data_IF_644495859569
#
_entry.id   IF_644495859569
#
_cell.length_a   1.000
_cell.length_b   1.000
_cell.length_c   1.000
_cell.angle_alpha   90.00
_cell.angle_beta   90.00
_cell.angle_gamma   90.00
#
_symmetry.space_group_name_H-M   'P 1'
#
loop_
_entity.id
_entity.type
_entity.pdbx_description
1 polymer ?
#
# COMPACT_ATOMS: atom_id res chain seq x y z
N UNK A 1 -24.81 -35.10 -14.43
CA UNK A 1 -23.99 -33.79 -15.25
C UNK A 1 -24.41 -32.55 -14.36
N UNK A 2 -25.50 -32.52 -13.44
CA UNK A 2 -25.45 -31.59 -12.33
C UNK A 2 -24.61 -31.62 -11.44
N UNK A 3 -24.00 -32.59 -10.57
CA UNK A 3 -23.31 -32.52 -9.82
C UNK A 3 -22.26 -32.33 -10.05
N UNK A 4 -21.70 -31.66 -11.32
CA UNK A 4 -20.27 -31.11 -11.85
C UNK A 4 -20.30 -29.62 -11.89
N UNK A 5 -21.40 -29.26 -11.51
CA UNK A 5 -21.80 -27.65 -11.39
C UNK A 5 -21.57 -27.22 -10.04
N UNK A 6 -21.95 -28.03 -8.84
CA UNK A 6 -21.73 -27.62 -7.39
C UNK A 6 -19.95 -27.34 -7.17
N UNK A 7 -19.15 -27.78 -7.95
CA UNK A 7 -17.94 -27.98 -8.04
C UNK A 7 -17.09 -26.76 -8.32
N UNK A 8 -18.15 -25.93 -9.62
CA UNK A 8 -17.34 -24.76 -9.77
C UNK A 8 -17.68 -23.62 -8.78
N UNK A 9 -18.52 -23.67 -7.94
CA UNK A 9 -18.81 -22.37 -6.93
C UNK A 9 -18.45 -22.41 -5.96
N UNK A 10 -17.76 -23.54 -5.54
CA UNK A 10 -17.07 -23.88 -4.50
C UNK A 10 -15.62 -22.99 -4.41
N UNK A 11 -14.74 -23.03 -6.18
CA UNK A 11 -13.97 -22.57 -6.06
C UNK A 11 -13.94 -21.07 -5.98
N UNK A 12 -15.28 -20.15 -6.07
CA UNK A 12 -15.47 -18.99 -6.34
C UNK A 12 -15.58 -18.31 -4.66
N UNK A 13 -16.23 -18.90 -4.10
CA UNK A 13 -16.62 -18.95 -2.85
C UNK A 13 -16.07 -19.42 -1.26
N UNK A 14 -14.57 -19.32 -1.39
CA UNK A 14 -13.70 -19.04 -0.22
C UNK A 14 -12.91 -17.79 -0.63
N UNK A 15 -13.12 -16.46 -0.15
CA UNK A 15 -13.76 -16.51 1.55
C UNK A 15 -12.49 -17.38 2.49
N UNK A 16 -11.14 -17.10 1.62
CA UNK A 16 -9.94 -17.23 2.93
C UNK A 16 -9.58 -15.89 3.09
N UNK A 17 -10.16 -15.40 4.27
CA UNK A 17 -9.31 -14.86 5.21
C UNK A 17 -8.23 -15.49 5.90
N UNK A 18 -7.49 -14.98 4.96
CA UNK A 18 -6.41 -16.02 5.65
C UNK A 18 -5.46 -14.57 6.52
N UNK A 19 -5.38 -14.93 7.66
CA UNK A 19 -4.99 -13.87 9.09
C UNK A 19 -3.76 -13.50 8.03
N UNK A 20 -3.37 -12.61 8.41
CA UNK A 20 -1.96 -12.07 7.87
C UNK A 20 -0.97 -12.64 9.01
N UNK A 21 0.06 -12.96 8.72
CA UNK A 21 1.32 -14.05 9.28
C UNK A 21 1.42 -12.72 10.78
N UNK A 22 1.85 -11.56 10.78
CA UNK A 22 1.94 -10.59 11.56
C UNK A 22 0.71 -9.57 11.31
N UNK A 23 1.07 -8.87 12.57
CA UNK A 23 0.10 -7.31 12.94
C UNK A 23 0.27 -6.36 11.67
N UNK A 24 -0.39 -6.44 10.84
CA UNK A 24 -0.20 -5.38 9.34
C UNK A 24 -1.23 -3.81 9.71
N UNK A 25 -0.44 -2.67 9.66
CA UNK A 25 -0.99 -1.77 9.03
C UNK A 25 -0.61 -1.16 7.97
N UNK A 26 -1.77 -1.08 7.24
CA UNK A 26 -2.10 -0.74 6.09
C UNK A 26 -2.36 1.06 6.07
N UNK A 27 -1.37 1.99 5.62
CA UNK A 27 -1.42 3.55 5.65
C UNK A 27 -1.97 4.21 4.02
N UNK A 28 -3.30 4.03 3.79
CA UNK A 28 -3.58 4.39 2.31
C UNK A 28 -3.79 5.58 2.51
N UNK A 29 -3.99 6.00 1.47
CA UNK A 29 -3.69 7.45 0.36
C UNK A 29 -4.32 7.57 -0.74
N UNK A 30 -5.45 8.17 -1.37
CA UNK A 30 -5.66 8.79 -2.81
C UNK A 30 -6.55 9.64 -2.75
N UNK A 31 -6.01 10.82 -3.49
CA UNK A 31 -6.38 11.84 -3.66
C UNK A 31 -8.11 11.68 -4.32
N UNK A 32 -8.25 10.79 -4.72
CA UNK A 32 -9.59 10.62 -5.58
C UNK A 32 -10.25 9.25 -5.49
N UNK A 33 -10.32 8.98 -4.17
CA UNK A 33 -10.38 7.51 -3.95
C UNK A 33 -11.96 6.77 -4.47
N UNK A 34 -12.84 8.21 -4.72
CA UNK A 34 -14.19 7.86 -4.71
C UNK A 34 -14.11 6.96 -6.98
N UNK A 35 -13.05 7.75 -7.27
CA UNK A 35 -12.92 7.06 -8.78
C UNK A 35 -12.15 6.00 -9.00
N UNK A 36 -11.25 5.75 -7.82
CA UNK A 36 -9.99 4.65 -8.19
C UNK A 36 -10.46 3.08 -8.03
N UNK A 37 -10.99 2.45 -9.03
CA UNK A 37 -11.20 1.19 -9.15
C UNK A 37 -10.05 0.51 -8.48
N UNK A 38 -9.19 0.72 -8.40
CA UNK A 38 -7.54 -0.09 -7.72
C UNK A 38 -7.68 0.36 -6.16
N UNK A 39 -7.53 1.37 -5.68
CA UNK A 39 -7.74 1.61 -3.95
C UNK A 39 -9.06 1.27 -3.72
N UNK A 40 -10.40 1.14 -4.15
CA UNK A 40 -11.65 0.49 -3.39
C UNK A 40 -11.25 -1.69 -3.57
N UNK A 41 -10.78 -1.83 -4.88
CA UNK A 41 -10.60 -3.18 -5.25
C UNK A 41 -9.64 -4.02 -3.46
N UNK A 42 -8.57 -3.00 -3.65
CA UNK A 42 -7.70 -3.69 -2.81
C UNK A 42 -8.05 -3.30 -1.51
N UNK A 43 -8.69 -2.37 -1.07
CA UNK A 43 -9.58 -1.74 0.09
C UNK A 43 -10.36 -2.63 0.79
N UNK A 44 -11.12 -3.75 0.03
CA UNK A 44 -12.01 -4.36 -0.12
C UNK A 44 -11.39 -5.33 -0.35
N UNK A 45 -10.74 -5.63 -0.63
CA UNK A 45 -9.65 -6.71 -0.51
C UNK A 45 -8.57 -7.06 0.83
N UNK A 46 -8.30 -6.00 1.69
CA UNK A 46 -7.69 -6.25 2.78
C UNK A 46 -8.73 -6.17 3.59
N UNK A 47 -10.00 -5.93 4.15
CA UNK A 47 -10.52 -5.64 4.83
C UNK A 47 -11.12 -7.25 5.05
N UNK A 48 -11.00 -8.54 4.37
CA UNK A 48 -11.59 -9.73 4.36
C UNK A 48 -10.07 -10.34 4.70
N UNK A 49 -9.04 -10.15 5.13
CA UNK A 49 -7.65 -9.97 5.86
C UNK A 49 -7.71 -9.95 6.89
N UNK A 50 -7.47 -11.07 7.78
CA UNK A 50 -7.69 -10.74 9.91
C UNK A 50 -6.28 -10.42 9.76
N UNK A 51 -6.11 -10.03 11.20
CA UNK A 51 -5.23 -8.92 11.44
C UNK A 51 -4.48 -7.87 10.56
N UNK A 52 -5.26 -7.28 9.98
CA UNK A 52 -4.63 -6.23 8.84
C UNK A 52 -5.85 -5.06 9.79
N UNK A 53 -4.99 -3.86 9.90
CA UNK A 53 -5.72 -2.20 9.99
C UNK A 53 -5.43 -1.45 8.89
N UNK A 54 -6.28 -0.83 8.77
CA UNK A 54 -6.32 0.13 7.29
C UNK A 54 -6.64 1.51 7.84
N UNK A 55 -5.64 1.84 7.91
CA UNK A 55 -5.51 3.51 7.63
C UNK A 55 -6.32 4.38 6.70
N UNK A 56 -7.22 4.77 6.09
CA UNK A 56 -7.45 5.90 5.21
C UNK A 56 -7.64 6.93 5.48
N UNK A 57 -6.49 7.76 5.15
CA UNK A 57 -6.08 9.06 5.73
C UNK A 57 -7.15 9.74 5.17
N UNK A 58 -7.38 9.91 4.10
CA UNK A 58 -8.34 10.81 3.61
C UNK A 58 -10.26 10.88 4.21
N UNK A 59 -10.30 9.29 5.11
CA UNK A 59 -11.43 9.02 4.87
C UNK A 59 -11.31 9.65 7.02
N UNK A 60 -10.27 9.32 7.67
CA UNK A 60 -10.09 9.62 8.90
C UNK A 60 -9.93 11.10 9.22
N UNK A 61 -8.95 11.70 8.24
CA UNK A 61 -8.63 13.08 8.49
C UNK A 61 -9.22 14.36 7.40
N UNK A 62 -9.79 13.44 6.37
CA UNK A 62 -10.01 14.44 5.19
C UNK A 62 -8.86 15.20 4.27
N UNK A 63 -9.28 15.68 3.34
CA UNK A 63 -8.22 16.54 2.72
C UNK A 63 -7.06 17.39 3.12
N UNK A 64 -7.06 17.82 4.44
CA UNK A 64 -6.97 18.84 5.19
C UNK A 64 -5.48 18.12 6.01
N UNK A 65 -3.82 18.49 5.23
CA UNK A 65 -2.56 17.92 6.17
C UNK A 65 -2.51 17.99 7.26
N UNK A 66 -2.88 19.35 7.66
CA UNK A 66 -2.60 19.29 9.47
C UNK A 66 -3.61 18.94 10.41
N UNK A 67 -4.90 18.57 9.99
CA UNK A 67 -5.62 17.95 11.27
C UNK A 67 -5.18 16.33 11.38
N UNK A 68 -4.08 15.92 10.65
CA UNK A 68 -2.88 14.50 11.02
C UNK A 68 -2.66 14.16 12.31
N UNK A 69 -3.55 13.41 13.54
CA UNK A 69 -3.34 12.72 14.71
C UNK A 69 -2.17 12.69 14.92
N UNK A 70 -0.81 12.94 15.12
CA UNK A 70 0.67 12.52 14.98
C UNK A 70 0.93 11.61 16.15
N UNK A 71 0.27 11.90 17.20
CA UNK A 71 0.05 10.88 18.55
C UNK A 71 -0.61 9.88 18.29
N UNK A 72 -1.57 9.68 18.25
CA UNK A 72 -2.33 8.90 17.59
C UNK A 72 -2.14 7.75 16.56
N UNK A 73 -1.44 8.36 15.73
CA UNK A 73 -0.95 7.62 14.83
C UNK A 73 0.21 6.84 14.80
N UNK A 74 0.81 7.36 16.10
CA UNK A 74 2.32 6.74 15.95
C UNK A 74 2.31 5.59 17.26
N UNK A 75 0.83 5.38 18.50
CA UNK A 75 0.26 4.23 19.22
C UNK A 75 -0.11 3.18 17.85
N UNK A 76 -0.49 3.82 17.34
CA UNK A 76 -1.27 2.62 15.91
C UNK A 76 0.11 1.84 15.87
N UNK A 77 0.42 2.78 14.86
CA UNK A 77 1.90 1.99 14.38
C UNK A 77 3.00 1.49 15.07
N UNK A 78 2.93 1.81 16.99
CA UNK A 78 3.74 0.51 17.51
C UNK A 78 3.13 -0.69 17.83
N UNK A 79 1.72 -0.58 17.34
CA UNK A 79 0.84 -1.49 18.34
C UNK A 79 0.92 -3.30 16.88
N UNK A 80 1.38 -2.71 15.39
CA UNK A 80 1.47 -3.29 14.55
C UNK A 80 3.39 -3.63 13.96
N UNK A 81 3.63 -4.68 13.53
CA UNK A 81 4.68 -5.37 13.05
C UNK A 81 5.00 -4.87 11.65
N UNK A 82 4.34 -4.88 11.21
CA UNK A 82 4.35 -4.78 9.66
C UNK A 82 3.56 -3.58 8.92
N UNK A 83 4.04 -2.27 8.22
CA UNK A 83 3.37 -1.00 8.08
C UNK A 83 3.58 -1.54 6.59
N UNK A 84 2.58 -0.80 5.62
CA UNK A 84 2.21 -1.05 4.00
C UNK A 84 1.63 0.49 3.75
N UNK A 85 2.31 1.14 3.09
CA UNK A 85 2.17 2.04 2.39
C UNK A 85 1.43 2.00 1.06
N UNK A 86 0.47 2.47 1.34
CA UNK A 86 -0.56 2.28 -0.49
C UNK A 86 -1.08 3.76 -0.83
N UNK A 87 -0.46 3.93 -2.22
CA UNK A 87 -1.14 5.29 -2.70
C UNK A 87 -0.67 5.42 -4.03
N UNK A 88 -1.53 5.77 -4.65
CA UNK A 88 -0.64 6.26 -6.42
C UNK A 88 0.35 7.12 -6.10
N UNK A 89 1.12 7.06 -7.79
CA UNK A 89 1.95 7.56 -7.68
C UNK A 89 1.53 8.85 -8.71
N UNK A 90 1.44 9.93 -8.05
CA UNK A 90 1.59 10.89 -9.03
C UNK A 90 2.58 11.85 -9.18
N UNK A 91 3.16 11.97 -10.56
CA UNK A 91 4.16 12.81 -11.17
C UNK A 91 5.79 12.47 -9.91
N UNK A 92 5.43 11.12 -9.92
CA UNK A 92 6.66 10.49 -9.27
C UNK A 92 7.14 10.49 -7.64
N UNK A 93 6.11 11.16 -7.14
CA UNK A 93 5.73 11.11 -6.21
C UNK A 93 4.69 10.71 -4.98
N UNK A 94 4.41 10.54 -3.91
CA UNK A 94 3.39 10.45 -2.90
C UNK A 94 2.65 11.06 -2.83
N UNK A 95 1.53 10.98 -2.71
CA UNK A 95 -0.01 11.65 -2.24
C UNK A 95 0.23 12.50 -1.21
N UNK A 96 -0.10 13.90 -0.67
CA UNK A 96 -0.02 15.08 -0.20
C UNK A 96 -0.46 14.63 1.09
N UNK A 97 -1.53 13.87 1.61
CA UNK A 97 -1.62 13.05 2.91
C UNK A 97 -0.98 12.06 3.46
N UNK A 98 -0.07 11.44 2.64
CA UNK A 98 0.85 10.43 2.72
C UNK A 98 2.24 10.96 3.39
N UNK A 99 2.50 12.22 2.87
CA UNK A 99 3.59 13.02 3.03
C UNK A 99 3.80 13.99 4.13
N UNK A 100 2.14 14.33 4.80
CA UNK A 100 2.17 14.88 5.99
C UNK A 100 1.88 13.82 6.95
N UNK A 101 1.51 12.76 7.03
CA UNK A 101 1.32 11.31 7.94
C UNK A 101 3.09 11.16 8.49
N UNK A 102 3.91 11.17 7.23
CA UNK A 102 4.90 11.29 7.56
C UNK A 102 5.78 11.78 7.86
N UNK A 103 5.57 13.01 8.04
CA UNK A 103 6.13 14.20 8.82
C UNK A 103 5.69 14.08 10.58
N UNK A 104 4.38 14.06 10.75
CA UNK A 104 4.00 14.00 12.14
C UNK A 104 4.57 12.57 12.44
N UNK A 105 4.43 11.31 12.09
CA UNK A 105 5.12 9.76 12.99
C UNK A 105 6.36 9.33 12.48
N UNK A 106 7.11 9.98 12.01
CA UNK A 106 8.61 10.06 11.28
C UNK A 106 9.54 11.19 11.62
N UNK A 107 9.05 12.67 10.58
CA UNK A 107 9.78 13.54 10.81
C UNK A 107 9.89 14.41 12.48
N UNK A 108 8.42 14.19 13.45
CA UNK A 108 8.93 14.38 14.83
C UNK A 108 9.28 13.76 15.49
N UNK A 109 9.54 12.28 15.83
CA UNK A 109 10.27 11.34 16.79
C UNK A 109 11.12 11.00 16.02
N UNK A 110 12.15 10.59 15.04
CA UNK A 110 12.70 9.82 14.41
C UNK A 110 13.05 8.19 14.56
N UNK A 111 14.13 7.67 14.00
CA UNK A 111 13.80 6.57 13.91
C UNK A 111 13.10 5.21 14.81
N UNK A 112 12.99 5.53 16.04
CA UNK A 112 12.43 4.75 17.03
C UNK A 112 11.56 3.63 17.22
N UNK A 113 10.42 4.75 16.29
CA UNK A 113 9.40 3.80 16.47
C UNK A 113 9.45 2.74 15.06
N UNK A 114 9.95 2.85 14.27
CA UNK A 114 9.79 2.37 13.10
C UNK A 114 11.00 0.71 13.37
N UNK A 115 12.04 0.76 14.22
CA UNK A 115 12.91 0.03 14.25
C UNK A 115 12.34 -1.28 14.47
N UNK A 116 12.81 -2.62 13.60
CA UNK A 116 12.43 -3.72 13.77
C UNK A 116 10.79 -4.19 13.12
N UNK A 117 10.32 -3.23 12.56
CA UNK A 117 9.35 -2.94 11.94
C UNK A 117 9.53 -3.99 9.82
N UNK A 118 8.85 -4.10 10.09
CA UNK A 118 8.58 -4.54 8.19
C UNK A 118 7.82 -3.24 7.67
N UNK A 119 8.42 -3.36 6.07
CA UNK A 119 7.77 -2.33 5.41
C UNK A 119 7.30 -2.80 4.01
N UNK A 120 6.61 -2.72 3.24
CA UNK A 120 5.99 -2.70 1.94
C UNK A 120 5.67 -1.15 1.69
N UNK A 121 5.94 -0.54 0.26
CA UNK A 121 5.46 0.10 -0.61
C UNK A 121 4.26 -0.60 -1.85
N UNK A 122 3.54 -0.31 -2.11
CA UNK A 122 2.40 -0.33 -2.85
C UNK A 122 2.28 0.51 -3.46
N UNK A 123 2.39 1.00 -5.02
CA UNK A 123 1.94 1.67 -5.58
C UNK A 123 1.71 1.45 -6.93
N UNK A 124 0.34 2.48 -7.57
CA UNK A 124 0.40 2.26 -8.85
C UNK A 124 0.58 3.39 -9.29
N UNK A 125 1.40 3.17 -11.03
CA UNK A 125 2.11 4.24 -11.81
C UNK A 125 1.15 4.45 -13.05
N UNK A 126 1.05 5.38 -13.33
CA UNK A 126 0.60 5.50 -15.12
C UNK A 126 1.51 5.32 -15.91
N UNK A 127 1.13 4.10 -16.61
CA UNK A 127 2.09 3.44 -18.04
C UNK A 127 2.22 2.32 -17.79
N UNK A 128 2.81 1.46 -18.64
CA UNK A 128 3.47 0.15 -18.28
C UNK A 128 4.35 0.05 -17.96
N UNK A 129 5.20 -0.79 -17.62
CA UNK A 129 6.31 -1.70 -17.52
C UNK A 129 7.79 -1.03 -18.37
N UNK A 130 7.37 -0.84 -19.89
CA UNK A 130 8.45 -0.12 -20.46
C UNK A 130 8.49 1.19 -20.52
N UNK A 131 7.46 1.71 -19.95
CA UNK A 131 7.61 3.61 -20.09
C UNK A 131 8.38 3.67 -18.53
N UNK A 132 8.98 2.78 -17.81
CA UNK A 132 9.65 3.20 -16.92
C UNK A 132 11.18 1.89 -17.14
N UNK A 133 12.76 2.37 -17.14
CA UNK A 133 13.79 1.95 -17.11
C UNK A 133 14.66 2.67 -17.69
N UNK A 134 15.77 2.20 -17.65
CA UNK A 134 17.13 2.65 -18.54
C UNK A 134 16.48 2.73 -20.05
N UNK A 135 15.76 2.16 -20.61
CA UNK A 135 15.38 2.11 -21.90
C UNK A 135 14.06 2.27 -21.82
N UNK A 136 13.42 2.88 -20.69
CA UNK A 136 11.70 3.36 -21.07
C UNK A 136 12.06 5.01 -21.19
N UNK A 137 10.63 5.57 -21.51
CA UNK A 137 10.19 6.87 -22.33
C UNK A 137 10.64 7.61 -20.68
N UNK A 138 10.59 7.04 -19.65
CA UNK A 138 11.17 7.63 -17.89
C UNK A 138 12.32 6.87 -17.60
N UNK A 139 13.52 7.77 -17.96
CA UNK A 139 14.66 6.57 -17.25
C UNK A 139 14.58 6.46 -15.80
N UNK A 140 14.97 5.62 -15.69
CA UNK A 140 14.76 5.19 -13.80
C UNK A 140 16.35 4.54 -13.93
N UNK A 141 17.20 5.21 -12.79
CA UNK A 141 18.58 3.99 -12.64
C UNK A 141 17.94 3.16 -11.37
N UNK A 142 17.94 1.66 -12.45
CA UNK A 142 17.98 0.62 -11.35
C UNK A 142 19.27 0.72 -10.18
N UNK A 143 19.14 1.52 -9.33
CA UNK A 143 19.94 0.73 -8.51
C UNK A 143 19.44 0.56 -6.84
N UNK A 144 19.88 -0.64 -6.59
CA UNK A 144 20.07 -1.23 -5.36
C UNK A 144 19.68 -0.42 -3.79
N UNK A 145 20.37 1.33 -4.56
CA UNK A 145 20.18 1.76 -2.80
C UNK A 145 19.81 3.20 -3.06
N UNK A 146 19.28 3.83 -3.99
CA UNK A 146 18.74 5.09 -4.46
C UNK A 146 17.07 5.22 -4.71
N UNK A 147 16.16 4.66 -3.80
CA UNK A 147 14.70 5.49 -3.26
C UNK A 147 15.49 5.88 -2.02
N UNK A 148 14.80 7.17 -1.60
CA UNK A 148 14.68 7.95 -0.59
C UNK A 148 14.65 6.91 0.46
N UNK A 149 13.58 5.82 0.38
CA UNK A 149 13.51 5.19 1.35
C UNK A 149 14.25 3.85 1.36
N UNK A 150 14.55 3.56 0.61
CA UNK A 150 16.27 2.67 0.44
C UNK A 150 17.31 3.14 1.97
N UNK A 151 17.32 4.55 1.96
CA UNK A 151 18.23 5.00 3.25
C UNK A 151 17.64 5.08 4.14
N UNK A 152 16.44 5.72 4.36
CA UNK A 152 15.40 5.99 5.67
C UNK A 152 15.55 4.52 5.94
N UNK A 153 14.77 3.58 5.50
CA UNK A 153 14.76 2.16 6.16
C UNK A 153 16.11 1.54 6.65
N UNK A 154 17.01 1.29 5.90
CA UNK A 154 18.01 1.59 6.72
C UNK A 154 19.08 1.72 7.53
N UNK A 155 18.76 3.49 7.59
CA UNK A 155 18.99 3.98 8.86
C UNK A 155 17.73 3.76 9.97
N UNK A 156 17.12 3.47 9.94
CA UNK A 156 16.19 3.03 11.14
C UNK A 156 15.75 1.66 11.55
N UNK A 157 16.63 0.33 10.53
CA UNK A 157 16.84 -0.67 10.91
C UNK A 157 15.59 -1.47 10.50
N UNK A 158 14.91 -1.22 9.69
CA UNK A 158 13.68 -2.44 9.13
C UNK A 158 14.00 -3.58 8.27
N UNK A 159 13.48 -4.42 8.85
CA UNK A 159 13.65 -5.72 7.26
C UNK A 159 12.47 -5.99 6.84
N UNK A 160 13.34 -6.03 5.19
CA UNK A 160 12.83 -5.96 3.87
C UNK A 160 12.29 -7.53 3.72
N UNK A 161 10.93 -7.29 2.65
CA UNK A 161 10.17 -8.54 2.22
C UNK A 161 10.26 -8.19 0.79
N UNK A 162 10.67 -9.10 -0.11
CA UNK A 162 10.28 -9.32 -1.44
C UNK A 162 9.37 -8.23 -1.88
N UNK A 163 9.17 -8.05 -2.60
CA UNK A 163 8.06 -7.22 -3.27
C UNK A 163 6.73 -8.06 -3.79
N UNK A 164 6.22 -8.50 -2.94
CA UNK A 164 4.81 -9.28 -2.75
C UNK A 164 4.14 -9.47 -4.14
N UNK A 165 4.04 -7.91 -5.02
CA UNK A 165 3.45 -8.15 -6.58
C UNK A 165 4.27 -7.01 -6.96
N UNK A 166 5.20 -7.16 -7.94
CA UNK A 166 5.14 -5.81 -9.14
C UNK A 166 3.99 -6.60 -10.19
N UNK A 167 2.45 -6.61 -9.68
CA UNK A 167 1.87 -7.87 -10.59
C UNK A 167 1.07 -6.42 -11.46
N UNK A 168 1.44 -6.80 -13.18
CA UNK A 168 0.39 -6.04 -14.10
C UNK A 168 -0.60 -6.33 -14.01
N UNK A 169 -1.95 -5.17 -12.90
CA UNK A 169 -3.27 -5.23 -13.22
C UNK A 169 -3.55 -4.44 -14.72
N UNK A 170 -3.44 -5.66 -15.48
CA UNK A 170 -3.64 -5.80 -16.91
C UNK A 170 -5.22 -4.88 -17.33
N UNK A 171 -5.75 -3.99 -18.32
CA UNK A 171 -6.92 -3.38 -18.76
C UNK A 171 -8.06 -4.55 -18.88
N UNK A 172 -7.53 -5.75 -19.15
CA UNK A 172 -8.17 -6.86 -19.18
C UNK A 172 -9.22 -7.10 -18.35
N UNK A 173 -9.12 -6.52 -17.09
CA UNK A 173 -10.01 -7.14 -15.66
C UNK A 173 -11.26 -6.05 -15.76
N UNK A 174 -10.76 -4.69 -16.62
CA UNK A 174 -11.80 -3.29 -16.54
C UNK A 174 -13.07 -3.94 -17.66
N UNK A 175 -13.14 -4.88 -18.86
CA UNK A 175 -13.89 -4.98 -19.60
C UNK A 175 -15.33 -6.17 -19.53
N UNK A 176 -15.27 -6.65 -18.42
CA UNK A 176 -16.96 -7.03 -18.57
C UNK A 176 -17.46 -6.19 -17.33
N UNK A 177 -17.49 -5.22 -16.76
CA UNK A 177 -18.56 -4.07 -15.83
C UNK A 177 -19.78 -3.44 -17.20
N UNK A 178 -19.51 -3.83 -18.12
CA UNK A 178 -20.37 -3.31 -19.28
C UNK A 178 -21.37 -4.16 -19.32
#
# INVERSE_FOLDING_TARGET
>A
MKKLLLGLMLIFGAAFGEDAPVKTLIIASHPYKETSTFFKGLKEAAQTVGNVTICDLEEIYGYDTRSIDGEKERQITREHERIVFLFPTHWFNITPMMKAYLNETWGSVGPGLWQGKEMLVVSTAAGGASTYGKNGRIYTYESKRTTLWYDVSTAACISRSEPLATTKISRSIYRKAE
#
